data_IF_919799793372
#
_entry.id   IF_919799793372
#
_cell.length_a   1.000
_cell.length_b   1.000
_cell.length_c   1.000
_cell.angle_alpha   90.00
_cell.angle_beta   90.00
_cell.angle_gamma   90.00
#
_symmetry.space_group_name_H-M   'P 1'
#
loop_
_entity.id
_entity.type
_entity.pdbx_description
1 polymer ?
#
# COMPACT_ATOMS: atom_id res chain seq x y z
N UNK A 1 8.53 11.80 -3.11
CA UNK A 1 9.35 10.72 -3.60
C UNK A 1 8.62 9.33 -4.28
N UNK A 2 8.89 8.46 -4.88
CA UNK A 2 7.53 7.38 -5.49
C UNK A 2 8.18 6.55 -4.49
N UNK A 3 7.16 5.96 -4.28
CA UNK A 3 7.33 4.27 -3.44
C UNK A 3 7.55 3.32 -3.89
N UNK A 4 8.68 2.88 -3.86
CA UNK A 4 9.36 1.58 -4.93
C UNK A 4 8.57 0.31 -3.59
N UNK A 5 8.55 -0.96 -4.58
CA UNK A 5 8.18 -2.18 -3.93
C UNK A 5 9.52 -2.42 -3.10
N UNK A 6 9.33 -3.61 -2.36
CA UNK A 6 9.96 -3.47 -0.85
C UNK A 6 10.16 -2.62 -0.03
N UNK A 7 9.54 -1.19 0.42
CA UNK A 7 9.73 -0.31 0.98
C UNK A 7 8.31 -1.04 1.88
N UNK A 8 8.61 -0.42 3.10
CA UNK A 8 7.53 -0.46 4.30
C UNK A 8 7.07 0.37 4.69
N UNK A 9 5.67 1.09 4.59
CA UNK A 9 5.46 2.28 5.17
C UNK A 9 5.02 2.41 6.47
N UNK A 10 4.83 3.14 7.35
CA UNK A 10 4.49 3.04 8.52
C UNK A 10 3.71 4.64 8.87
N UNK A 11 2.37 4.27 8.88
CA UNK A 11 1.39 5.78 9.43
C UNK A 11 0.89 5.18 10.90
N UNK A 12 0.14 5.87 11.12
CA UNK A 12 0.01 6.23 12.80
C UNK A 12 -0.66 4.90 12.96
N UNK A 13 -1.43 4.37 12.18
CA UNK A 13 -2.30 3.25 12.29
C UNK A 13 -2.08 2.03 11.46
N UNK A 14 -1.54 2.40 10.70
CA UNK A 14 -1.51 0.98 9.17
C UNK A 14 -0.01 1.24 8.86
N UNK A 15 0.28 -0.34 9.05
CA UNK A 15 1.23 -0.94 7.99
C UNK A 15 1.34 -1.08 6.77
N UNK A 16 1.79 -0.33 5.39
CA UNK A 16 1.54 -0.83 4.47
C UNK A 16 2.88 -1.52 4.03
N UNK A 17 3.11 -2.55 2.15
CA UNK A 17 4.29 -2.30 2.00
C UNK A 17 3.89 -3.03 0.94
N UNK A 18 5.05 -2.33 0.17
CA UNK A 18 4.48 -2.22 -1.95
C UNK A 18 5.21 -3.26 -2.25
N UNK A 19 4.90 -4.88 -2.66
CA UNK A 19 4.57 -5.49 -3.45
C UNK A 19 4.91 -5.61 -4.71
N UNK A 20 5.26 -6.36 -5.28
CA UNK A 20 5.44 -6.20 -7.14
C UNK A 20 4.05 -5.79 -7.66
N UNK A 21 4.41 -5.54 -8.77
CA UNK A 21 3.23 -5.04 -9.63
C UNK A 21 2.35 -3.28 -9.39
N UNK A 22 3.50 -2.62 -8.15
CA UNK A 22 2.64 -1.92 -7.69
C UNK A 22 1.80 -1.71 -6.30
N UNK A 23 1.51 -2.83 -6.33
CA UNK A 23 0.48 -3.41 -5.19
C UNK A 23 1.14 -3.18 -4.00
N UNK A 24 -0.12 -2.23 -3.26
CA UNK A 24 0.46 -1.62 -1.97
C UNK A 24 -0.80 -2.63 -0.71
N UNK A 25 -0.03 -3.49 0.22
CA UNK A 25 -0.94 -4.18 1.23
C UNK A 25 -0.73 -3.94 2.60
N UNK A 26 -1.86 -3.64 2.98
CA UNK A 26 -1.80 -2.70 4.45
C UNK A 26 -2.36 -3.22 5.33
N UNK A 27 -1.69 -3.46 6.47
CA UNK A 27 -3.03 -3.70 7.96
C UNK A 27 -2.60 -2.87 8.57
N UNK A 28 -4.51 -2.46 9.11
CA UNK A 28 -4.60 -1.64 9.96
C UNK A 28 -4.15 -2.25 11.49
N UNK A 29 -3.83 -1.76 12.27
CA UNK A 29 -3.17 -2.06 13.51
C UNK A 29 -4.69 -2.15 14.39
N UNK A 30 -5.35 -1.06 14.43
CA UNK A 30 -6.69 -0.77 15.25
C UNK A 30 -7.65 -1.96 15.13
N UNK A 31 -8.60 -2.28 13.67
CA UNK A 31 -8.80 -3.28 13.52
C UNK A 31 -8.54 -4.79 13.17
N UNK A 32 -7.11 -4.39 12.92
CA UNK A 32 -6.51 -6.03 12.43
C UNK A 32 -7.03 -6.53 11.26
N UNK A 33 -7.79 -5.44 10.37
CA UNK A 33 -7.87 -5.90 8.79
C UNK A 33 -6.75 -5.39 7.63
N UNK A 34 -6.31 -6.23 7.00
CA UNK A 34 -5.69 -6.59 5.95
C UNK A 34 -6.63 -5.81 4.58
N UNK A 35 -6.27 -4.72 3.95
CA UNK A 35 -6.68 -5.03 2.81
C UNK A 35 -5.63 -4.30 1.77
N UNK A 36 -5.49 -4.74 0.49
CA UNK A 36 -5.27 -4.45 -0.91
C UNK A 36 -5.23 -3.18 -1.54
N UNK A 37 -4.24 -1.96 -1.69
CA UNK A 37 -4.55 -1.06 -2.82
C UNK A 37 -3.67 -1.82 -4.35
N UNK A 38 -4.67 -1.93 -4.95
CA UNK A 38 -3.91 -2.11 -6.52
C UNK A 38 -4.11 -0.75 -7.16
N UNK A 39 -3.38 0.14 -7.41
CA UNK A 39 -3.40 0.62 -8.38
C UNK A 39 -4.41 0.78 -9.43
N UNK A 40 -5.52 1.64 -8.86
CA UNK A 40 -6.52 1.85 -10.10
C UNK A 40 -6.04 3.05 -11.23
N UNK A 41 -5.29 2.06 -12.37
CA UNK A 41 -4.83 2.68 -13.33
C UNK A 41 -5.62 4.10 -13.98
N UNK A 42 -5.41 5.39 -13.74
CA UNK A 42 -6.06 6.24 -13.95
C UNK A 42 -5.02 6.64 -15.41
N UNK A 43 -5.69 6.03 -16.37
CA UNK A 43 -4.82 6.70 -17.53
C UNK A 43 -5.86 7.65 -18.11
N UNK A 44 -5.05 8.59 -18.24
CA UNK A 44 -5.81 9.93 -18.48
C UNK A 44 -5.17 10.30 -20.07
N UNK A 45 -6.09 10.41 -20.97
CA UNK A 45 -5.71 10.49 -22.24
C UNK A 45 -4.81 11.99 -22.76
#
# INVERSE_FOLDING_TARGET
MPISTGKKLVGDNSTCVVGKNNLVACIDADHKHGFVLQPSGSWTF
#
